data_IF_684551994060
#
_entry.id   IF_684551994060
#
_cell.length_a   1.000
_cell.length_b   1.000
_cell.length_c   1.000
_cell.angle_alpha   90.00
_cell.angle_beta   90.00
_cell.angle_gamma   90.00
#
_symmetry.space_group_name_H-M   'P 1'
#
loop_
_entity.id
_entity.type
_entity.pdbx_description
1 polymer ?
#
# COMPACT_ATOMS: atom_id res chain seq x y z
N UNK A 1 18.18 3.05 -39.57
CA UNK A 1 18.09 4.04 -38.22
C UNK A 1 17.07 4.10 -37.77
N UNK A 2 17.71 3.59 -36.02
CA UNK A 2 16.71 3.65 -35.20
C UNK A 2 16.22 4.98 -34.86
N UNK A 3 14.95 5.22 -34.82
CA UNK A 3 14.48 6.84 -34.00
C UNK A 3 14.96 6.44 -32.91
N UNK A 4 15.80 6.93 -32.31
CA UNK A 4 16.00 7.08 -30.77
C UNK A 4 15.37 7.86 -30.36
N UNK A 5 13.86 7.68 -30.00
CA UNK A 5 12.84 8.48 -29.44
C UNK A 5 13.35 8.81 -27.69
N UNK A 6 13.77 10.18 -28.03
CA UNK A 6 14.36 10.68 -27.13
C UNK A 6 13.44 11.02 -25.70
N UNK A 7 13.42 9.82 -24.77
CA UNK A 7 12.06 9.72 -23.63
C UNK A 7 12.40 10.49 -22.81
N UNK A 8 11.40 11.81 -23.00
CA UNK A 8 11.69 12.81 -22.01
C UNK A 8 10.95 11.74 -20.48
N UNK A 9 11.92 11.96 -19.73
CA UNK A 9 11.62 11.25 -18.50
C UNK A 9 11.16 12.33 -17.23
N UNK A 10 9.79 12.06 -16.78
CA UNK A 10 8.77 13.40 -16.07
C UNK A 10 9.20 12.87 -14.35
N UNK A 11 9.41 13.69 -13.97
CA UNK A 11 9.40 13.36 -11.70
C UNK A 11 7.80 12.83 -12.24
N UNK A 12 7.90 11.35 -11.31
CA UNK A 12 6.53 11.06 -11.03
C UNK A 12 5.89 11.00 -9.13
N UNK A 13 7.27 10.91 -8.27
CA UNK A 13 7.24 11.06 -6.96
C UNK A 13 8.26 10.96 -6.56
N UNK A 14 8.33 10.88 -4.90
CA UNK A 14 9.45 11.04 -4.18
C UNK A 14 9.36 9.98 -3.18
N UNK A 15 10.36 8.90 -2.72
CA UNK A 15 9.80 8.26 -1.82
C UNK A 15 11.22 8.22 -0.74
N UNK A 16 10.91 7.59 0.67
CA UNK A 16 11.85 7.71 1.59
C UNK A 16 13.51 6.75 1.55
N UNK A 17 13.10 5.81 0.92
CA UNK A 17 14.46 4.73 0.67
C UNK A 17 14.40 4.06 -0.92
N UNK A 18 15.49 3.62 -0.88
CA UNK A 18 16.17 3.10 -2.11
C UNK A 18 14.98 1.65 -1.95
N UNK A 19 14.70 0.83 -1.18
CA UNK A 19 13.39 -0.35 -0.96
C UNK A 19 12.14 0.10 -1.54
N UNK A 20 11.83 1.01 -0.84
CA UNK A 20 10.48 1.80 -1.23
C UNK A 20 10.42 2.10 -2.73
N UNK A 21 11.79 2.54 -2.96
CA UNK A 21 11.66 3.06 -4.47
C UNK A 21 11.80 1.41 -5.52
N UNK A 22 12.32 0.74 -4.94
CA UNK A 22 12.80 -0.78 -5.93
C UNK A 22 11.42 -1.29 -5.97
N UNK A 23 10.27 -1.44 -4.56
CA UNK A 23 9.00 -1.71 -4.64
C UNK A 23 7.92 -1.29 -5.41
N UNK A 24 8.33 0.18 -5.95
CA UNK A 24 7.32 0.89 -6.70
C UNK A 24 7.69 1.10 -8.35
N UNK A 25 8.71 0.99 -8.37
CA UNK A 25 9.49 0.44 -9.81
C UNK A 25 8.97 -0.92 -10.22
N UNK A 26 9.24 -1.62 -9.46
CA UNK A 26 8.89 -3.27 -9.40
C UNK A 26 7.25 -3.30 -9.71
N UNK A 27 6.28 -2.46 -9.28
CA UNK A 27 4.68 -2.21 -9.58
C UNK A 27 4.35 -1.71 -10.47
N UNK A 28 5.41 -1.34 -11.18
CA UNK A 28 4.86 0.14 -12.10
C UNK A 28 5.35 -0.70 -13.19
N UNK A 29 6.38 -1.44 -13.11
CA UNK A 29 6.93 -2.41 -14.29
C UNK A 29 6.02 -3.45 -14.99
N UNK A 30 5.50 -4.44 -13.62
CA UNK A 30 4.49 -5.06 -13.93
C UNK A 30 3.25 -4.47 -14.12
N UNK A 31 3.28 -3.51 -15.17
CA UNK A 31 2.27 -3.19 -15.27
C UNK A 31 1.95 -2.57 -16.96
N UNK A 32 3.49 -2.58 -17.31
CA UNK A 32 3.98 -2.24 -18.58
C UNK A 32 5.27 -1.09 -18.51
N UNK A 33 5.02 -0.15 -17.21
CA UNK A 33 5.61 1.07 -17.06
C UNK A 33 6.99 1.14 -16.76
N UNK A 34 7.76 1.74 -17.19
CA UNK A 34 8.89 1.27 -17.16
C UNK A 34 9.57 2.92 -16.04
N UNK A 35 9.52 2.82 -14.90
CA UNK A 35 10.68 3.79 -13.98
C UNK A 35 12.14 3.89 -13.50
N UNK A 36 12.61 4.86 -13.73
CA UNK A 36 14.13 5.55 -13.32
C UNK A 36 14.00 5.67 -11.88
N UNK A 37 15.02 5.65 -11.27
CA UNK A 37 14.96 5.95 -9.89
C UNK A 37 16.48 7.05 -9.60
N UNK A 38 16.73 7.77 -8.89
CA UNK A 38 17.73 8.80 -8.19
C UNK A 38 17.86 8.95 -7.40
N UNK A 39 19.06 9.00 -6.88
CA UNK A 39 19.39 8.80 -5.33
C UNK A 39 20.49 9.34 -5.56
N UNK A 40 21.06 10.87 -4.11
CA UNK A 40 20.32 11.09 -3.73
C UNK A 40 18.97 11.82 -4.78
N UNK A 41 17.50 12.14 -4.17
CA UNK A 41 17.15 13.07 -4.73
C UNK A 41 16.80 13.73 -4.30
N UNK A 42 16.49 15.38 -5.66
CA UNK A 42 16.01 16.17 -5.02
C UNK A 42 15.07 16.65 -4.16
N UNK A 43 14.53 16.03 -3.37
CA UNK A 43 13.40 15.81 -2.87
C UNK A 43 13.85 16.97 -1.62
N UNK A 44 12.85 17.58 -0.93
CA UNK A 44 12.99 17.61 0.68
C UNK A 44 12.21 17.23 1.43
N UNK A 45 12.22 15.78 1.65
CA UNK A 45 11.64 14.57 2.29
C UNK A 45 11.38 15.31 3.96
N UNK A 46 10.60 15.51 4.40
CA UNK A 46 10.10 15.94 6.14
C UNK A 46 11.12 14.83 6.77
N UNK A 47 11.70 15.83 7.64
CA UNK A 47 13.30 15.33 8.43
C UNK A 47 12.19 14.08 9.60
N UNK A 48 12.31 12.77 9.58
CA UNK A 48 12.08 11.80 10.48
C UNK A 48 12.95 11.26 10.51
N UNK A 49 13.11 11.01 11.86
CA UNK A 49 13.92 10.38 12.79
C UNK A 49 14.62 8.77 12.46
N UNK A 50 15.76 8.99 11.56
CA UNK A 50 16.68 7.60 11.23
C UNK A 50 15.98 7.46 9.69
N UNK A 51 15.71 8.64 9.04
CA UNK A 51 15.36 8.65 7.59
C UNK A 51 15.83 9.66 6.67
N UNK A 52 16.96 9.25 5.43
CA UNK A 52 17.56 10.56 4.74
C UNK A 52 16.33 11.90 4.80
N UNK A 53 17.13 13.12 4.30
CA UNK A 53 16.50 13.91 3.83
C UNK A 53 15.54 14.24 2.31
N UNK A 54 17.32 13.53 1.86
CA UNK A 54 17.16 13.18 0.46
C UNK A 54 16.57 12.30 0.19
N UNK A 55 15.14 12.04 0.16
CA UNK A 55 14.52 11.08 -0.76
C UNK A 55 15.10 10.24 -2.01
N UNK A 56 14.82 9.19 -2.07
CA UNK A 56 14.78 8.75 -4.00
C UNK A 56 14.15 9.28 -4.79
N UNK A 57 13.98 10.01 -5.87
CA UNK A 57 13.39 10.47 -7.25
C UNK A 57 12.74 9.39 -7.90
N UNK A 58 11.79 9.38 -8.56
CA UNK A 58 11.19 8.26 -9.33
C UNK A 58 10.58 8.99 -10.58
N UNK A 59 10.96 8.67 -11.64
CA UNK A 59 11.02 8.87 -12.77
C UNK A 59 10.21 8.08 -13.90
N UNK A 60 9.62 8.25 -14.94
CA UNK A 60 8.88 7.93 -15.97
C UNK A 60 9.05 8.93 -16.89
N UNK A 61 8.60 7.75 -18.27
CA UNK A 61 8.11 9.03 -19.22
C UNK A 61 7.26 9.75 -19.65
N UNK A 62 6.95 11.00 -20.02
CA UNK A 62 5.89 11.55 -20.00
C UNK A 62 4.52 11.22 -20.61
N UNK A 63 4.86 10.34 -21.51
CA UNK A 63 3.71 9.31 -21.84
C UNK A 63 2.71 8.25 -20.99
N UNK A 64 3.88 7.98 -20.06
CA UNK A 64 3.01 6.67 -19.09
C UNK A 64 2.91 7.91 -17.61
N UNK A 65 3.17 8.70 -17.63
CA UNK A 65 2.85 9.92 -16.35
C UNK A 65 1.36 9.74 -15.86
N UNK A 66 0.08 9.72 -17.11
CA UNK A 66 -1.33 10.09 -16.59
C UNK A 66 -1.43 8.54 -15.60
N UNK A 67 -0.60 7.56 -16.40
CA UNK A 67 -1.10 5.89 -16.34
C UNK A 67 -0.03 5.52 -14.82
N UNK A 68 1.27 6.15 -14.39
CA UNK A 68 1.82 6.17 -13.44
C UNK A 68 0.96 6.53 -12.69
N UNK A 69 0.09 7.48 -12.23
CA UNK A 69 -0.13 8.62 -11.15
C UNK A 69 -1.67 8.00 -10.79
N UNK A 70 -2.04 7.06 -11.72
CA UNK A 70 -3.65 6.24 -11.17
C UNK A 70 -3.14 5.08 -11.01
N UNK A 71 -2.08 4.82 -11.33
CA UNK A 71 -1.67 2.91 -11.11
C UNK A 71 -1.45 3.59 -9.24
N UNK A 72 -0.77 4.44 -8.76
CA UNK A 72 -0.07 4.59 -7.48
C UNK A 72 -1.06 5.21 -6.51
N UNK A 73 -1.96 5.70 -6.91
CA UNK A 73 -3.72 6.20 -5.85
C UNK A 73 -4.26 4.94 -5.89
N UNK A 74 -4.70 4.02 -7.17
CA UNK A 74 -5.16 2.94 -6.67
C UNK A 74 -4.18 2.28 -5.24
N UNK A 75 -3.28 1.75 -5.45
CA UNK A 75 -2.45 0.99 -4.57
C UNK A 75 -2.25 1.51 -3.53
N UNK A 76 -2.37 3.08 -3.35
CA UNK A 76 -2.68 3.53 -2.06
C UNK A 76 -3.96 3.49 -1.31
N UNK A 77 -5.44 3.71 -2.09
CA UNK A 77 -6.52 3.35 -1.59
C UNK A 77 -6.57 1.56 -0.96
N UNK A 78 -6.15 0.66 -1.80
CA UNK A 78 -5.81 -0.46 -1.62
C UNK A 78 -5.37 -0.90 -0.53
N UNK A 79 -4.44 -0.63 0.33
CA UNK A 79 -3.58 -0.26 1.44
C UNK A 79 -4.65 0.20 2.27
N UNK A 80 -5.19 1.27 2.56
CA UNK A 80 -6.00 1.79 3.45
C UNK A 80 -7.34 0.97 3.79
N UNK A 81 -7.84 -0.16 2.76
CA UNK A 81 -9.24 -0.67 3.09
C UNK A 81 -8.67 -2.03 3.37
N UNK A 82 -8.01 -2.80 3.53
CA UNK A 82 -7.46 -3.75 3.94
C UNK A 82 -6.90 -3.85 5.45
N UNK A 83 -7.09 -2.68 6.51
CA UNK A 83 -6.78 -2.07 7.37
C UNK A 83 -8.07 -2.15 8.36
N UNK A 84 -9.26 -1.97 7.67
CA UNK A 84 -10.61 -1.51 8.61
C UNK A 84 -11.14 -2.90 8.99
N UNK A 85 -11.00 -3.76 7.64
CA UNK A 85 -11.67 -5.25 7.66
C UNK A 85 -11.19 -6.29 8.91
N UNK A 86 -9.83 -6.00 9.19
CA UNK A 86 -9.14 -6.50 10.37
C UNK A 86 -10.22 -6.56 12.01
N UNK A 87 -10.20 -4.88 12.05
CA UNK A 87 -11.13 -5.12 13.34
C UNK A 87 -12.57 -4.94 13.35
N UNK A 88 -13.19 -5.12 12.16
CA UNK A 88 -14.73 -5.50 12.44
C UNK A 88 -14.91 -6.79 12.82
N UNK A 89 -14.27 -7.61 12.34
CA UNK A 89 -13.84 -9.26 12.51
C UNK A 89 -14.09 -9.64 13.88
N UNK A 90 -13.33 -8.70 15.10
CA UNK A 90 -12.84 -9.05 16.39
C UNK A 90 -14.25 -8.49 16.95
N UNK A 91 -14.54 -7.39 16.67
CA UNK A 91 -16.11 -6.39 16.83
C UNK A 91 -17.15 -7.54 16.86
N UNK A 92 -17.39 -8.16 16.01
CA UNK A 92 -17.99 -8.91 15.90
C UNK A 92 -18.11 -10.33 16.12
N UNK A 93 -16.69 -10.72 15.96
CA UNK A 93 -16.83 -12.29 16.56
C UNK A 93 -16.69 -12.82 17.97
N UNK A 94 -16.62 -11.85 18.91
CA UNK A 94 -16.43 -11.83 20.31
C UNK A 94 -17.40 -11.65 21.00
N UNK A 95 -18.29 -11.10 20.69
CA UNK A 95 -20.05 -10.78 21.18
C UNK A 95 -20.76 -12.11 20.96
N UNK A 96 -20.64 -12.85 19.67
CA UNK A 96 -21.09 -14.02 19.11
C UNK A 96 -21.37 -15.36 19.89
N UNK A 97 -20.13 -15.13 20.03
CA UNK A 97 -19.29 -16.30 20.54
C UNK A 97 -19.96 -16.57 22.73
N UNK A 98 -19.85 -15.50 23.05
CA UNK A 98 -20.27 -15.42 24.61
C UNK A 98 -21.30 -15.95 24.60
N UNK A 99 -22.20 -14.80 23.77
CA UNK A 99 -23.81 -15.26 23.52
C UNK A 99 -24.47 -16.60 23.00
N UNK A 100 -23.28 -17.33 22.29
CA UNK A 100 -23.15 -18.62 22.02
C UNK A 100 -23.02 -19.85 23.28
N UNK A 101 -21.95 -19.23 23.97
CA UNK A 101 -21.76 -19.95 25.11
C UNK A 101 -22.66 -19.84 26.66
N UNK A 102 -23.56 -18.55 26.37
CA UNK A 102 -24.44 -18.81 27.37
C UNK A 102 -25.90 -19.33 27.10
N UNK A 103 -25.85 -19.28 25.77
CA UNK A 103 -27.11 -20.34 25.26
C UNK A 103 -27.11 -21.92 25.31
N UNK A 104 -25.42 -22.08 25.28
CA UNK A 104 -25.50 -23.16 25.38
C UNK A 104 -25.33 -24.33 27.15
N UNK A 105 -24.98 -23.02 27.93
CA UNK A 105 -25.15 -23.41 29.72
C UNK A 105 -26.17 -23.21 30.29
N UNK A 106 -26.82 -22.11 29.84
CA UNK A 106 -28.60 -22.13 30.38
C UNK A 106 -29.47 -23.76 29.97
N UNK A 107 -29.21 -24.03 28.67
CA UNK A 107 -29.61 -25.05 28.50
C UNK A 107 -29.11 -26.16 28.58
N UNK A 108 -28.27 -26.68 28.88
CA UNK A 108 -27.53 -27.76 29.57
C UNK A 108 -28.37 -27.75 31.18
N UNK A 109 -27.68 -26.58 31.78
CA UNK A 109 -28.13 -26.57 33.16
C UNK A 109 -29.67 -27.19 33.40
N UNK A 110 -30.52 -26.62 32.45
CA UNK A 110 -32.25 -26.75 32.74
C UNK A 110 -32.54 -28.08 32.56
N UNK A 111 -31.57 -29.17 31.46
CA UNK A 111 -31.68 -31.01 31.26
C UNK A 111 -31.37 -31.13 32.75
N UNK A 112 -30.08 -31.20 33.32
CA UNK A 112 -30.15 -31.44 34.83
C UNK A 112 -30.87 -31.48 35.77
N UNK A 113 -31.65 -30.52 35.20
CA UNK A 113 -32.65 -30.19 36.88
C UNK A 113 -34.43 -31.03 36.95
N UNK A 114 -33.69 -32.09 35.48
CA UNK A 114 -35.45 -32.62 35.28
C UNK A 114 -35.40 -34.02 35.68
#
# INVERSE_FOLDING_TARGET
>A
MILEHSQEWVYLTNVYNQKEAAIVCNFLLQNGITAKKLFPGEGDMPEEEGRPKAGVNLYVSKENLPEARELLQIKEQKVSTLDKSSLFFWIVAIPGLILFLWLAFTLITRVMTK
#
